data_IF_608217541621
#
_entry.id   IF_608217541621
#
_cell.length_a   1.000
_cell.length_b   1.000
_cell.length_c   1.000
_cell.angle_alpha   90.00
_cell.angle_beta   90.00
_cell.angle_gamma   90.00
#
_symmetry.space_group_name_H-M   'P 1'
#
loop_
_entity.id
_entity.type
_entity.pdbx_description
1 polymer ?
#
# COMPACT_ATOMS: atom_id res chain seq x y z
N UNK A 1 5.78 -24.36 1.62
CA UNK A 1 5.73 -23.15 0.50
C UNK A 1 4.55 -23.34 -0.43
N UNK A 2 4.09 -22.45 0.10
CA UNK A 2 2.60 -22.25 -1.44
C UNK A 2 2.62 -21.01 -1.42
N UNK A 3 3.79 -20.99 -2.68
CA UNK A 3 4.12 -19.03 -3.05
C UNK A 3 3.34 -19.44 -4.55
N UNK A 4 2.45 -19.53 -5.60
CA UNK A 4 1.88 -19.89 -6.71
C UNK A 4 0.54 -19.72 -7.10
N UNK A 5 -0.42 -18.79 -6.24
CA UNK A 5 -1.57 -18.24 -6.99
C UNK A 5 -1.60 -16.53 -6.99
N UNK A 6 -0.59 -15.86 -6.40
CA UNK A 6 -0.51 -14.08 -6.05
C UNK A 6 -0.14 -13.84 -6.79
N UNK A 7 0.38 -14.53 -8.14
CA UNK A 7 1.10 -13.58 -8.77
C UNK A 7 0.56 -12.87 -10.13
N UNK A 8 -0.28 -13.52 -10.31
CA UNK A 8 -1.54 -12.96 -11.17
C UNK A 8 -2.30 -11.59 -10.67
N UNK A 9 -2.97 -11.44 -9.65
CA UNK A 9 -3.61 -10.59 -9.38
C UNK A 9 -2.70 -9.03 -8.97
N UNK A 10 -1.51 -8.80 -8.64
CA UNK A 10 -1.06 -7.78 -7.79
C UNK A 10 -0.17 -7.92 -8.93
N UNK A 11 0.25 -7.95 -10.05
CA UNK A 11 0.76 -7.56 -11.23
C UNK A 11 0.11 -6.85 -12.11
N UNK A 12 -1.26 -6.25 -12.23
CA UNK A 12 -1.81 -6.24 -12.67
C UNK A 12 -1.89 -4.00 -12.54
N UNK A 13 -1.50 -4.57 -10.98
CA UNK A 13 -1.52 -3.03 -10.48
C UNK A 13 -0.63 -2.01 -11.37
N UNK A 14 -0.86 -0.69 -11.54
CA UNK A 14 0.17 0.28 -12.55
C UNK A 14 -0.60 2.04 -11.85
N UNK A 15 0.37 2.66 -11.58
CA UNK A 15 -0.26 4.04 -11.69
C UNK A 15 -0.84 4.44 -13.59
N UNK A 16 -1.82 5.18 -13.32
CA UNK A 16 -2.34 5.79 -14.46
C UNK A 16 -1.42 7.21 -14.52
N UNK A 17 -2.51 7.89 -15.38
CA UNK A 17 -2.03 9.26 -16.01
C UNK A 17 -2.33 10.27 -14.54
N UNK A 18 -3.45 10.00 -13.86
CA UNK A 18 -4.21 10.87 -13.19
C UNK A 18 -3.57 10.53 -11.67
N UNK A 19 -3.06 9.41 -11.15
CA UNK A 19 -2.54 9.18 -9.88
C UNK A 19 -1.02 9.79 -10.28
N UNK A 20 -0.08 9.55 -11.02
CA UNK A 20 1.08 9.92 -11.71
C UNK A 20 0.78 11.61 -11.18
N UNK A 21 0.14 12.07 -12.32
CA UNK A 21 0.00 13.90 -11.95
C UNK A 21 -0.33 13.60 -10.59
N UNK A 22 -1.10 13.62 -9.66
CA UNK A 22 -1.08 13.77 -8.44
C UNK A 22 0.54 13.15 -7.87
N UNK A 23 1.22 12.51 -8.04
CA UNK A 23 2.59 12.49 -7.50
C UNK A 23 3.51 13.32 -7.51
N UNK A 24 3.23 14.34 -8.49
CA UNK A 24 4.38 15.35 -9.95
C UNK A 24 3.21 15.75 -8.71
N UNK A 25 2.16 16.50 -8.44
CA UNK A 25 1.53 17.91 -7.90
C UNK A 25 2.04 17.99 -6.20
N UNK A 26 2.08 17.20 -5.74
CA UNK A 26 2.32 16.63 -4.50
C UNK A 26 3.48 16.88 -3.80
N UNK A 27 4.41 15.88 -4.46
CA UNK A 27 5.77 15.78 -4.28
C UNK A 27 5.80 14.62 -3.36
N UNK A 28 7.01 14.11 -3.33
CA UNK A 28 7.46 12.55 -2.70
C UNK A 28 7.40 12.96 -1.12
N UNK A 29 7.22 13.58 -0.51
CA UNK A 29 7.32 14.41 0.91
C UNK A 29 5.37 14.19 1.39
N UNK A 30 4.89 14.84 0.72
CA UNK A 30 3.11 14.79 1.05
C UNK A 30 2.67 13.43 0.67
N UNK A 31 3.40 13.06 0.11
CA UNK A 31 2.38 11.18 -0.79
C UNK A 31 3.29 10.28 0.52
N UNK A 32 4.62 10.59 0.82
CA UNK A 32 4.83 9.47 2.07
C UNK A 32 3.95 9.85 3.06
N UNK A 33 3.72 11.06 4.06
CA UNK A 33 2.85 11.83 4.98
C UNK A 33 1.67 11.03 4.66
N UNK A 34 1.26 10.91 3.48
CA UNK A 34 -0.40 10.19 3.01
C UNK A 34 -0.22 8.88 3.57
N UNK A 35 0.80 8.21 3.00
CA UNK A 35 0.72 6.84 3.64
C UNK A 35 1.22 6.90 5.07
N UNK A 36 2.11 6.94 5.81
CA UNK A 36 1.88 7.42 6.91
C UNK A 36 0.52 7.43 7.62
N UNK A 37 -0.01 8.52 7.06
CA UNK A 37 -1.60 8.66 8.05
C UNK A 37 -2.49 7.46 7.67
N UNK A 38 -2.38 6.72 6.28
CA UNK A 38 -3.25 5.91 5.82
C UNK A 38 -3.22 4.50 6.83
N UNK A 39 -1.89 4.50 6.95
CA UNK A 39 -1.43 3.43 7.77
C UNK A 39 -1.71 3.12 9.32
N UNK A 40 -1.42 4.52 9.62
CA UNK A 40 -1.86 5.04 11.05
C UNK A 40 -3.16 5.14 11.42
N UNK A 41 -4.09 5.04 10.22
CA UNK A 41 -5.89 5.52 10.42
C UNK A 41 -6.69 4.11 10.15
N UNK A 42 -6.24 3.93 9.52
CA UNK A 42 -6.99 2.15 9.09
C UNK A 42 -6.14 0.67 9.21
N UNK A 43 -4.66 0.73 9.47
CA UNK A 43 -4.19 -0.41 10.06
C UNK A 43 -3.18 -0.69 10.81
N UNK A 44 -3.11 0.61 11.57
CA UNK A 44 -2.36 0.58 12.92
C UNK A 44 -3.23 -0.19 14.09
N UNK A 45 -4.60 0.26 13.99
CA UNK A 45 -5.33 -0.82 15.54
C UNK A 45 -5.59 -1.93 15.42
N UNK A 46 -5.44 -2.71 16.42
CA UNK A 46 -5.85 -3.91 16.69
C UNK A 46 -6.81 -5.12 15.95
N UNK A 47 -7.73 -3.64 15.92
CA UNK A 47 -9.24 -4.25 15.41
C UNK A 47 -9.42 -3.33 13.60
N UNK A 48 -8.91 -2.75 13.12
CA UNK A 48 -9.13 -1.73 11.92
C UNK A 48 -10.77 -1.86 12.04
N UNK A 49 -11.43 -0.53 11.58
CA UNK A 49 -12.90 -0.60 11.12
C UNK A 49 -12.99 -1.13 9.17
N UNK A 50 -13.76 -1.94 9.61
CA UNK A 50 -13.82 -2.56 8.10
C UNK A 50 -12.66 -3.30 6.96
N UNK A 51 -11.80 -4.08 8.27
CA UNK A 51 -10.57 -5.05 8.00
C UNK A 51 -10.87 -5.68 6.53
N UNK A 52 -9.95 -5.88 5.73
CA UNK A 52 -10.21 -6.37 4.39
C UNK A 52 -10.90 -5.19 2.90
N UNK A 53 -11.62 -4.04 3.67
CA UNK A 53 -12.15 -3.15 3.04
C UNK A 53 -11.79 -1.92 3.54
N UNK A 54 -10.95 -1.73 3.86
CA UNK A 54 -10.55 -0.45 4.57
C UNK A 54 -9.55 0.27 3.55
N UNK A 55 -9.12 0.18 2.64
CA UNK A 55 -8.36 -0.02 1.56
C UNK A 55 -9.10 0.37 -0.06
N UNK A 56 -9.69 1.74 -0.38
CA UNK A 56 -10.12 1.81 -1.32
C UNK A 56 -9.76 1.19 -2.78
N UNK A 57 -10.10 0.73 -3.62
CA UNK A 57 -9.09 0.12 -4.70
C UNK A 57 -8.36 1.29 -5.85
N UNK A 58 -8.69 2.38 -5.59
CA UNK A 58 -8.57 3.78 -6.81
C UNK A 58 -8.72 5.07 -5.97
N UNK A 59 -8.89 6.39 -6.54
CA UNK A 59 -8.54 7.52 -6.16
C UNK A 59 -7.45 8.50 -5.44
N UNK A 60 -5.84 6.89 -5.04
CA UNK A 60 -5.30 7.99 -4.27
C UNK A 60 -3.99 6.87 -4.73
N UNK A 61 -2.62 7.27 -5.38
CA UNK A 61 -1.52 6.74 -5.58
C UNK A 61 -1.19 5.47 -4.20
N UNK A 62 -1.46 5.97 -3.32
CA UNK A 62 -1.40 4.95 -2.28
C UNK A 62 -2.14 3.88 -1.91
N UNK A 63 -3.74 4.31 -2.28
CA UNK A 63 -4.12 2.90 -2.18
C UNK A 63 -3.80 1.79 -2.97
N UNK A 64 -3.75 2.15 -4.50
CA UNK A 64 -2.73 1.13 -5.71
C UNK A 64 -1.78 0.97 -5.18
N UNK A 65 -0.91 1.51 -4.75
CA UNK A 65 0.51 0.75 -4.30
C UNK A 65 0.22 -0.22 -2.70
N UNK A 66 -0.57 0.00 -2.28
CA UNK A 66 -1.29 -0.69 -0.98
C UNK A 66 -1.83 -2.36 -2.01
N UNK A 67 -2.75 -2.18 -2.58
CA UNK A 67 -3.40 -3.43 -2.86
C UNK A 67 -1.79 -4.52 -4.11
N UNK A 68 -1.42 -3.58 -4.58
CA UNK A 68 -0.03 -3.97 -4.98
C UNK A 68 0.88 -4.92 -4.66
N UNK A 69 1.21 -4.17 -3.02
CA UNK A 69 2.05 -4.91 -2.36
C UNK A 69 1.82 -5.34 -1.54
N UNK A 70 0.48 -5.77 -1.78
CA UNK A 70 -0.29 -6.71 0.08
C UNK A 70 -0.48 -5.59 1.08
N UNK A 71 -0.12 -4.32 1.27
CA UNK A 71 -0.25 -3.42 2.59
C UNK A 71 -1.56 -3.02 2.87
N UNK A 72 -2.72 -3.77 2.26
CA UNK A 72 -3.95 -2.68 1.92
C UNK A 72 -5.10 -3.37 3.54
N UNK A 73 -4.50 -4.51 3.68
CA UNK A 73 -5.32 -5.26 5.10
C UNK A 73 -5.00 -6.03 6.10
N UNK A 74 -5.18 -6.37 7.32
CA UNK A 74 -4.02 -7.13 8.48
C UNK A 74 -4.16 -8.58 7.49
N UNK A 75 -5.31 -9.27 6.82
CA UNK A 75 -5.21 -10.63 6.27
C UNK A 75 -4.16 -10.40 4.93
N UNK A 76 -3.99 -9.57 4.68
CA UNK A 76 -2.79 -9.39 3.40
C UNK A 76 -0.89 -9.05 4.23
N UNK A 77 -1.30 -8.17 5.38
CA UNK A 77 -0.10 -8.18 5.78
C UNK A 77 0.32 -9.51 6.69
N UNK A 78 -0.16 -10.17 7.64
CA UNK A 78 -0.23 -11.81 7.85
C UNK A 78 0.24 -12.72 7.42
N UNK A 79 -0.17 -12.11 6.01
CA UNK A 79 -0.24 -13.33 4.86
C UNK A 79 1.15 -13.22 4.09
N UNK A 80 1.58 -12.13 3.78
CA UNK A 80 2.54 -11.70 2.83
C UNK A 80 3.83 -10.58 3.44
N UNK A 81 3.40 -10.48 4.80
CA UNK A 81 4.59 -9.63 5.32
C UNK A 81 4.90 -10.15 7.04
N UNK A 82 4.47 -11.01 7.03
CA UNK A 82 4.43 -12.12 8.35
C UNK A 82 4.20 -10.77 9.86
N UNK A 83 3.10 -10.05 9.56
CA UNK A 83 2.73 -9.12 10.29
C UNK A 83 1.53 -9.80 11.39
N UNK A 84 1.45 -10.23 12.36
CA UNK A 84 -0.08 -10.85 12.64
C UNK A 84 -1.11 -10.03 12.86
N UNK A 85 -2.35 -10.16 12.73
CA UNK A 85 -3.42 -9.58 12.82
C UNK A 85 -3.99 -9.91 14.75
N UNK A 86 -4.58 -8.98 14.76
CA UNK A 86 -5.21 -8.73 15.83
C UNK A 86 -4.41 -8.26 17.23
N UNK A 87 -3.19 -7.61 16.71
CA UNK A 87 -2.63 -6.40 17.65
C UNK A 87 -2.46 -5.15 16.96
N UNK A 88 -1.76 -3.91 18.07
CA UNK A 88 -1.92 -2.82 16.60
C UNK A 88 -0.44 -3.25 16.14
N UNK A 89 -0.36 -2.48 15.40
CA UNK A 89 0.57 -2.33 14.68
C UNK A 89 1.86 -1.45 15.41
N UNK A 90 3.52 -1.86 15.89
CA UNK A 90 4.21 -1.27 16.12
C UNK A 90 4.56 0.20 15.49
N UNK A 91 5.56 0.96 16.10
CA UNK A 91 5.70 2.13 15.51
C UNK A 91 6.96 1.38 13.96
N UNK A 92 7.91 0.75 14.54
CA UNK A 92 8.74 0.07 13.03
C UNK A 92 8.06 -0.62 12.18
N UNK A 93 7.04 -1.24 12.54
CA UNK A 93 5.74 -1.83 11.64
C UNK A 93 5.40 -1.39 10.36
N UNK A 94 4.57 0.20 11.38
CA UNK A 94 3.92 1.12 10.54
C UNK A 94 4.84 1.75 9.39
N UNK A 95 6.68 2.12 9.85
CA UNK A 95 7.62 2.47 8.87
C UNK A 95 8.04 1.56 7.89
N UNK A 96 7.69 0.30 8.24
CA UNK A 96 8.33 -0.96 7.20
C UNK A 96 6.99 -0.72 6.08
N UNK A 97 5.85 -0.40 6.36
CA UNK A 97 4.90 -0.81 5.59
C UNK A 97 5.01 0.80 4.37
N UNK A 98 5.67 1.58 5.27
CA UNK A 98 5.25 2.85 4.52
C UNK A 98 6.32 2.96 3.24
N UNK A 99 7.53 2.70 3.58
CA UNK A 99 9.00 2.23 2.96
C UNK A 99 8.39 1.04 2.23
N UNK A 100 7.52 -0.05 2.23
CA UNK A 100 7.49 -0.67 1.10
C UNK A 100 6.24 -0.12 -0.06
N UNK A 101 5.49 0.86 0.52
CA UNK A 101 4.71 1.38 -0.24
C UNK A 101 5.48 2.67 -1.15
N UNK A 102 6.38 3.56 -0.61
CA UNK A 102 7.20 4.32 -0.98
C UNK A 102 7.88 3.56 -2.27
N UNK A 103 9.17 2.36 -1.70
CA UNK A 103 9.59 1.93 -2.87
C UNK A 103 8.68 1.64 -4.11
N UNK A 104 7.71 1.07 -3.67
CA UNK A 104 6.49 0.86 -5.12
C UNK A 104 6.05 1.54 -6.46
N UNK A 105 6.00 3.29 -5.47
CA UNK A 105 5.33 4.23 -6.28
C UNK A 105 6.88 4.42 -6.85
N UNK A 106 7.86 4.90 -6.38
CA UNK A 106 9.28 5.27 -7.03
C UNK A 106 9.24 4.19 -8.20
N UNK A 107 9.40 3.13 -7.82
CA UNK A 107 9.09 2.18 -9.24
C UNK A 107 8.64 2.23 -10.09
N UNK A 108 7.21 2.41 -10.20
CA UNK A 108 6.34 3.42 -10.70
C UNK A 108 6.24 4.64 -11.59
N UNK A 109 6.71 5.38 -11.02
CA UNK A 109 7.31 6.83 -11.20
C UNK A 109 7.78 6.57 -12.64
N UNK A 110 9.20 6.10 -12.34
CA UNK A 110 10.01 5.77 -12.83
C UNK A 110 10.13 4.92 -13.89
N UNK A 111 9.01 3.96 -13.98
CA UNK A 111 8.72 3.11 -15.13
C UNK A 111 8.20 3.98 -16.06
N UNK A 112 8.22 3.28 -17.29
CA UNK A 112 7.75 4.16 -18.90
C UNK A 112 6.29 4.30 -18.45
N UNK A 113 5.77 5.43 -19.05
CA UNK A 113 4.31 5.23 -19.23
C UNK A 113 3.40 5.06 -19.79
N UNK A 114 2.93 3.53 -19.42
CA UNK A 114 2.09 2.49 -20.29
C UNK A 114 0.78 3.88 -20.72
N UNK A 115 0.67 4.24 -22.19
CA UNK A 115 -0.32 4.74 -22.90
C UNK A 115 -1.62 3.92 -22.77
#
# INVERSE_FOLDING_TARGET
>A
MRAWRARRFRSRFRLGGKERQYCLDKGPEVIDRHAADFIRQRLAPAAPINDGKQTPMRGHPVFIAQHATATCCRGCLEKWHAIPHGRALSEPEQDYIVQVIHRWLVLQMNAPSVR
#
